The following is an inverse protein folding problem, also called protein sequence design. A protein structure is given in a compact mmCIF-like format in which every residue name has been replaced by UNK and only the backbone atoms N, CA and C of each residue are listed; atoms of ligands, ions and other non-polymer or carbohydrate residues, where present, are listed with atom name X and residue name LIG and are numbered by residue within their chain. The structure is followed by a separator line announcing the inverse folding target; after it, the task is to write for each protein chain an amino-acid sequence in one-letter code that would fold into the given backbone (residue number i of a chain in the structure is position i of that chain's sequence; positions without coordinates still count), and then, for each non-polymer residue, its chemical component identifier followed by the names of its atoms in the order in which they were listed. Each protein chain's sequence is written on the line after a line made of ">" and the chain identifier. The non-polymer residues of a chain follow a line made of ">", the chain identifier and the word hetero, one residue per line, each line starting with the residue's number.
data_IF_096115008892
#
_entry.id   IF_096115008892
#
_cell.length_a   1.000
_cell.length_b   1.000
_cell.length_c   1.000
_cell.angle_alpha   90.00
_cell.angle_beta   90.00
_cell.angle_gamma   90.00
#
_symmetry.space_group_name_H-M   'P 1'
#
loop_
_entity.id
_entity.type
_entity.pdbx_description
1 polymer ?
#
# COMPACT_ATOMS: atom_id res chain seq x y z
N UNK A 1 69.39 -18.41 -16.15
CA UNK A 1 68.36 -18.64 -16.42
C UNK A 1 67.47 -17.79 -15.65
N UNK A 2 67.77 -16.56 -14.94
CA UNK A 2 67.40 -16.42 -14.13
C UNK A 2 67.12 -14.40 -13.95
N UNK A 3 66.97 -13.89 -15.51
CA UNK A 3 67.19 -12.74 -15.37
C UNK A 3 66.23 -12.07 -16.04
N UNK A 4 65.21 -13.23 -16.71
CA UNK A 4 63.88 -12.09 -17.47
C UNK A 4 62.59 -11.79 -16.21
N UNK A 5 62.59 -12.74 -15.63
CA UNK A 5 61.42 -12.38 -14.18
C UNK A 5 61.66 -11.30 -13.16
N UNK A 6 62.85 -10.49 -13.20
CA UNK A 6 63.30 -9.20 -12.32
C UNK A 6 63.05 -8.15 -12.98
N UNK A 7 62.28 -7.76 -14.08
CA UNK A 7 62.39 -6.82 -15.05
C UNK A 7 60.79 -6.48 -14.85
N UNK A 8 59.74 -7.32 -15.12
CA UNK A 8 58.37 -7.61 -15.02
C UNK A 8 57.78 -7.11 -13.72
N UNK A 9 58.57 -7.46 -12.69
CA UNK A 9 58.38 -7.18 -11.33
C UNK A 9 58.79 -5.55 -10.78
N UNK A 10 58.98 -4.76 -11.64
CA UNK A 10 59.96 -3.48 -11.35
C UNK A 10 58.57 -2.28 -12.18
N UNK A 11 58.12 -2.65 -13.08
CA UNK A 11 57.28 -1.60 -14.19
C UNK A 11 55.60 -1.72 -13.58
N UNK A 12 55.63 -3.24 -12.96
CA UNK A 12 53.97 -3.21 -11.90
C UNK A 12 54.35 -2.68 -10.27
N UNK A 13 55.42 -2.39 -10.42
CA UNK A 13 55.47 -1.61 -8.30
C UNK A 13 55.68 0.44 -8.97
N UNK A 14 56.08 0.59 -10.31
CA UNK A 14 55.63 2.19 -10.79
C UNK A 14 54.55 2.82 -10.72
N UNK A 15 53.71 2.15 -11.30
CA UNK A 15 52.36 2.52 -11.85
C UNK A 15 51.20 2.64 -10.38
N UNK A 16 51.85 2.06 -9.28
CA UNK A 16 51.06 2.11 -8.13
C UNK A 16 51.15 3.31 -7.32
N UNK A 17 52.52 4.12 -7.72
CA UNK A 17 53.29 4.95 -6.54
C UNK A 17 52.72 6.24 -7.12
N UNK A 18 52.47 6.43 -8.33
CA UNK A 18 52.22 7.55 -8.84
C UNK A 18 50.59 8.51 -8.73
N UNK A 19 49.70 7.39 -8.84
CA UNK A 19 48.30 7.97 -8.00
C UNK A 19 48.40 8.10 -6.80
N UNK A 20 49.02 7.55 -5.85
CA UNK A 20 49.03 8.06 -4.71
C UNK A 20 49.57 9.79 -4.28
N UNK A 21 50.47 10.33 -5.22
CA UNK A 21 50.53 11.47 -5.20
C UNK A 21 50.36 12.47 -5.94
N UNK A 22 49.21 12.30 -6.60
CA UNK A 22 48.55 13.10 -7.63
C UNK A 22 46.96 13.95 -6.14
N UNK A 23 46.89 13.48 -5.59
CA UNK A 23 45.42 14.07 -4.66
C UNK A 23 45.97 14.37 -3.24
N UNK A 24 47.60 14.87 -3.24
CA UNK A 24 47.76 15.98 -2.14
C UNK A 24 47.81 17.47 -2.42
N UNK A 25 47.68 18.11 -3.64
CA UNK A 25 47.77 19.43 -5.04
C UNK A 25 46.34 19.45 -5.36
N UNK A 26 45.46 20.19 -4.72
CA UNK A 26 44.07 20.72 -5.15
C UNK A 26 43.96 21.18 -4.02
N UNK A 27 43.95 23.03 -3.76
CA UNK A 27 44.41 24.00 -2.86
C UNK A 27 42.86 23.99 -1.99
N UNK A 28 43.42 24.01 -0.48
CA UNK A 28 42.83 25.05 0.21
C UNK A 28 41.22 24.79 0.65
N UNK A 29 40.83 24.21 1.69
CA UNK A 29 39.99 24.85 2.60
C UNK A 29 40.37 23.83 4.02
N UNK A 30 40.38 24.73 4.88
CA UNK A 30 40.84 24.11 6.47
C UNK A 30 39.49 23.83 6.73
N UNK A 31 38.74 22.61 6.42
CA UNK A 31 37.44 21.53 6.80
C UNK A 31 38.07 21.26 8.45
N UNK A 32 37.74 21.37 9.66
CA UNK A 32 38.18 21.10 10.81
C UNK A 32 37.44 19.83 11.00
N UNK A 33 38.21 19.13 11.49
CA UNK A 33 37.34 17.43 11.24
C UNK A 33 36.05 17.30 12.57
N UNK A 34 35.14 16.87 12.12
CA UNK A 34 33.93 16.68 12.98
C UNK A 34 34.08 16.05 14.33
N UNK A 35 33.87 17.21 15.18
CA UNK A 35 33.66 15.99 16.73
C UNK A 35 33.34 14.87 16.24
N UNK A 36 34.03 13.77 17.06
CA UNK A 36 33.17 12.62 16.93
C UNK A 36 31.62 12.80 18.21
N UNK A 37 30.85 12.31 17.53
CA UNK A 37 29.63 12.54 18.36
C UNK A 37 29.47 11.11 19.05
N UNK A 38 30.24 10.31 19.90
CA UNK A 38 29.91 9.87 20.88
C UNK A 38 29.27 10.26 21.96
N UNK A 39 28.03 9.98 21.44
CA UNK A 39 26.53 10.05 22.51
C UNK A 39 26.81 8.82 23.70
N UNK A 40 27.86 9.13 24.54
CA UNK A 40 28.20 8.18 25.80
C UNK A 40 26.54 8.48 26.44
N UNK A 41 25.66 7.77 26.25
CA UNK A 41 24.52 7.48 26.64
C UNK A 41 25.00 6.66 28.28
N UNK A 42 24.71 6.94 29.28
CA UNK A 42 24.70 6.11 30.49
C UNK A 42 24.00 4.96 30.31
N UNK A 43 24.01 3.81 30.98
CA UNK A 43 23.24 2.71 30.76
C UNK A 43 21.87 2.58 31.49
N UNK A 44 21.43 3.65 31.87
CA UNK A 44 20.07 4.32 32.85
C UNK A 44 19.44 5.31 31.59
N UNK A 45 20.42 5.74 30.62
CA UNK A 45 19.89 6.47 29.76
C UNK A 45 19.28 6.21 28.55
N UNK A 46 20.54 4.55 28.08
CA UNK A 46 19.69 3.80 27.08
C UNK A 46 18.74 3.02 27.25
N UNK A 47 18.61 2.72 28.23
CA UNK A 47 17.65 1.92 28.90
C UNK A 47 16.09 2.32 28.88
N UNK A 48 16.34 3.90 28.80
CA UNK A 48 14.92 4.73 29.13
C UNK A 48 14.89 5.28 27.69
N UNK A 49 15.20 5.50 26.98
CA UNK A 49 15.46 6.11 25.70
C UNK A 49 15.04 4.63 24.45
N UNK A 50 15.61 3.38 25.16
CA UNK A 50 15.14 2.11 24.20
C UNK A 50 13.73 2.00 24.56
N UNK A 51 13.04 1.95 26.01
CA UNK A 51 11.92 1.56 26.66
C UNK A 51 11.03 2.73 26.28
N UNK A 52 11.22 4.22 25.38
CA UNK A 52 10.53 5.19 25.36
C UNK A 52 9.70 5.05 23.32
N UNK A 53 11.29 4.61 23.11
CA UNK A 53 11.23 3.98 21.89
C UNK A 53 10.64 2.73 21.24
N UNK A 54 10.30 1.93 22.44
CA UNK A 54 9.85 0.49 22.44
C UNK A 54 8.38 1.36 22.74
N UNK A 55 7.82 2.02 23.77
CA UNK A 55 6.88 2.37 23.77
C UNK A 55 6.13 3.41 23.03
N UNK A 56 6.98 4.11 22.31
CA UNK A 56 6.29 4.43 20.84
C UNK A 56 5.77 3.92 19.82
N UNK A 57 6.99 2.72 19.51
CA UNK A 57 6.78 1.61 18.34
C UNK A 57 5.49 0.55 18.72
N UNK A 58 5.07 0.67 20.27
CA UNK A 58 4.07 -0.50 20.41
C UNK A 58 2.80 0.57 20.55
N UNK A 59 2.25 2.11 20.49
CA UNK A 59 1.70 3.11 21.19
C UNK A 59 0.49 3.37 19.67
N UNK A 60 0.63 3.00 18.29
CA UNK A 60 -0.29 3.12 17.30
C UNK A 60 -1.65 2.40 17.86
N UNK A 61 -2.42 2.56 18.75
CA UNK A 61 -3.73 2.23 18.42
C UNK A 61 -4.11 2.07 16.84
N UNK A 62 -4.10 1.10 15.80
CA UNK A 62 -4.63 0.96 14.64
C UNK A 62 -6.30 0.99 14.98
N UNK A 63 -6.62 1.50 14.39
CA UNK A 63 -8.20 2.14 14.24
C UNK A 63 -8.51 1.27 13.36
N UNK A 64 -8.84 -0.10 13.54
CA UNK A 64 -9.44 -1.07 12.40
C UNK A 64 -10.58 -0.70 12.27
N UNK A 65 -10.49 0.69 11.11
CA UNK A 65 -11.85 0.20 10.52
C UNK A 65 -12.80 -0.59 9.97
N UNK A 66 -13.67 -1.53 10.33
CA UNK A 66 -14.13 -2.80 9.28
C UNK A 66 -14.35 -2.26 7.93
N UNK A 67 -14.10 -3.19 7.05
CA UNK A 67 -14.34 -2.95 5.86
C UNK A 67 -15.60 -3.10 5.04
N UNK A 68 -15.52 -2.77 3.80
CA UNK A 68 -17.01 -2.75 2.97
C UNK A 68 -16.68 -4.28 2.92
N UNK A 69 -17.75 -5.41 2.89
CA UNK A 69 -17.42 -6.38 2.30
C UNK A 69 -18.76 -7.11 1.56
N UNK A 70 -18.11 -7.23 0.49
CA UNK A 70 -18.79 -7.88 -0.69
C UNK A 70 -18.47 -8.99 -1.47
N UNK A 71 -19.91 -10.33 -2.14
CA UNK A 71 -19.53 -11.47 -2.94
C UNK A 71 -19.86 -10.80 -4.20
N UNK A 72 -19.55 -11.17 -5.33
CA UNK A 72 -20.04 -11.46 -6.71
C UNK A 72 -19.41 -12.39 -7.53
N UNK A 73 -20.03 -12.63 -8.32
CA UNK A 73 -20.22 -13.87 -9.58
C UNK A 73 -19.45 -13.48 -10.38
N UNK A 74 -18.74 -14.57 -10.93
CA UNK A 74 -18.17 -14.30 -12.37
C UNK A 74 -18.75 -15.66 -13.20
N UNK A 75 -19.47 -15.60 -14.20
CA UNK A 75 -20.15 -16.74 -15.23
C UNK A 75 -18.92 -17.63 -16.12
N UNK A 76 -18.11 -16.79 -16.65
CA UNK A 76 -17.32 -17.39 -17.41
C UNK A 76 -15.81 -17.08 -16.41
N UNK A 77 -14.97 -17.68 -17.33
CA UNK A 77 -13.26 -17.77 -17.29
C UNK A 77 -13.14 -16.27 -17.37
N UNK A 78 -12.26 -15.16 -17.47
CA UNK A 78 -11.86 -13.86 -17.61
C UNK A 78 -12.35 -13.30 -17.55
N UNK A 79 -13.36 -13.09 -17.08
CA UNK A 79 -14.24 -11.91 -16.31
C UNK A 79 -13.69 -10.84 -15.72
N UNK A 80 -13.96 -9.63 -15.93
CA UNK A 80 -13.71 -8.52 -15.05
C UNK A 80 -14.42 -8.02 -14.37
N UNK A 81 -14.07 -7.87 -12.62
CA UNK A 81 -15.54 -6.65 -11.74
C UNK A 81 -14.42 -5.61 -11.82
N UNK A 82 -15.15 -5.00 -11.64
CA UNK A 82 -15.00 -3.28 -11.77
C UNK A 82 -15.74 -2.72 -10.43
N UNK A 83 -15.23 -2.10 -9.24
CA UNK A 83 -15.90 -1.30 -8.24
C UNK A 83 -16.11 0.07 -8.89
N UNK A 84 -17.40 0.85 -8.86
CA UNK A 84 -17.25 1.91 -9.68
C UNK A 84 -17.43 2.91 -8.62
N UNK A 85 -17.00 3.74 -8.95
CA UNK A 85 -16.48 5.16 -8.39
C UNK A 85 -17.14 6.01 -8.67
N UNK A 86 -17.60 7.32 -8.09
CA UNK A 86 -17.64 8.86 -8.46
C UNK A 86 -17.26 9.93 -7.96
N UNK A 87 -16.81 10.92 -8.36
CA UNK A 87 -16.08 12.36 -7.89
C UNK A 87 -15.22 11.90 -6.89
N UNK A 88 -14.76 12.39 -5.74
CA UNK A 88 -13.71 12.70 -5.05
C UNK A 88 -13.64 12.10 -3.26
N UNK A 89 -12.66 12.55 -3.14
CA UNK A 89 -12.28 11.35 -1.79
C UNK A 89 -12.20 10.11 -0.93
N UNK A 90 -11.80 9.13 -2.45
CA UNK A 90 -11.14 7.69 -2.27
C UNK A 90 -9.66 8.10 -1.81
N UNK A 91 -9.62 6.78 -1.42
CA UNK A 91 -8.18 6.49 -0.46
C UNK A 91 -8.34 5.17 0.17
N UNK A 92 -8.60 4.48 -0.63
CA UNK A 92 -8.67 3.03 -0.15
C UNK A 92 -8.22 1.54 -1.01
N UNK A 93 -8.02 0.44 -0.32
CA UNK A 93 -7.84 -1.16 -0.96
C UNK A 93 -8.28 -2.05 -0.84
N UNK A 94 -7.88 -2.67 -2.05
CA UNK A 94 -9.37 -3.66 -2.44
C UNK A 94 -8.66 -5.01 -2.11
N UNK A 95 -9.13 -6.27 -1.41
CA UNK A 95 -8.72 -7.87 -1.82
C UNK A 95 -9.64 -8.20 -2.29
N UNK A 96 -8.92 -9.05 -3.41
CA UNK A 96 -10.13 -9.65 -4.07
C UNK A 96 -10.24 -10.92 -3.89
N UNK A 97 -9.80 -11.63 -2.64
CA UNK A 97 -10.41 -12.38 -2.38
C UNK A 97 -9.57 -13.84 -2.93
N UNK A 98 -8.35 -13.58 -3.83
CA UNK A 98 -7.36 -14.34 -4.28
C UNK A 98 -6.30 -14.71 -2.99
N UNK A 99 -5.95 -15.84 -2.91
CA UNK A 99 -4.34 -15.90 -2.18
C UNK A 99 -3.17 -15.12 -2.70
N UNK A 100 -2.52 -14.35 -2.22
CA UNK A 100 -1.67 -13.53 -2.14
C UNK A 100 -0.94 -13.77 -2.95
N UNK A 101 0.15 -12.39 -3.42
CA UNK A 101 -0.29 -11.31 -2.95
C UNK A 101 -1.29 -10.08 -2.89
N UNK A 102 -1.66 -9.65 -1.91
CA UNK A 102 -2.81 -8.57 -1.82
C UNK A 102 -2.15 -7.57 -2.63
N UNK A 103 -3.81 -6.94 -3.70
CA UNK A 103 -3.49 -5.79 -4.39
C UNK A 103 -2.93 -4.39 -3.24
N UNK A 104 -1.73 -4.06 -3.80
CA UNK A 104 -0.77 -3.16 -2.71
C UNK A 104 -1.20 -1.66 -3.56
N UNK A 105 -2.14 -2.07 -4.24
CA UNK A 105 -2.87 -0.52 -4.96
C UNK A 105 -3.68 0.50 -4.04
N UNK A 106 -3.44 1.48 -3.94
CA UNK A 106 -4.17 2.24 -3.12
C UNK A 106 -4.56 3.35 -4.23
N UNK A 107 -6.35 2.86 -4.16
CA UNK A 107 -7.33 3.38 -5.23
C UNK A 107 -7.79 4.74 -4.97
N UNK A 108 -7.97 5.52 -5.84
CA UNK A 108 -8.57 6.91 -5.55
C UNK A 108 -10.03 7.18 -6.62
N UNK A 109 -10.23 6.07 -7.79
CA UNK A 109 -11.49 6.18 -8.06
C UNK A 109 -11.77 4.49 -8.94
N UNK A 110 -12.23 4.33 -9.76
CA UNK A 110 -12.19 2.83 -9.85
C UNK A 110 -11.29 1.90 -9.86
N UNK A 111 -11.60 0.42 -9.21
CA UNK A 111 -10.29 -0.44 -8.45
C UNK A 111 -11.08 -2.17 -10.21
N UNK A 112 -10.50 -2.73 -10.71
CA UNK A 112 -11.05 -3.80 -11.42
C UNK A 112 -9.81 -4.80 -11.40
N UNK A 113 -10.64 -5.65 -11.57
CA UNK A 113 -9.80 -7.07 -11.44
C UNK A 113 -10.51 -7.96 -12.02
N UNK A 114 -9.42 -9.19 -12.62
CA UNK A 114 -9.62 -9.95 -13.27
C UNK A 114 -10.05 -11.16 -13.37
N UNK A 115 -10.77 -11.89 -13.26
CA UNK A 115 -10.63 -13.51 -12.59
C UNK A 115 -10.08 -14.78 -13.36
N UNK A 116 -9.14 -15.49 -13.34
CA UNK A 116 -8.82 -16.13 -14.31
C UNK A 116 -9.90 -17.37 -14.41
N UNK A 117 -10.98 -17.36 -13.34
CA UNK A 117 -11.68 -18.71 -13.14
C UNK A 117 -12.95 -18.35 -13.20
N UNK A 118 -14.03 -18.75 -13.38
CA UNK A 118 -15.46 -18.32 -12.86
C UNK A 118 -15.96 -18.69 -11.60
N UNK A 119 -16.31 -18.24 -10.72
CA UNK A 119 -16.78 -17.94 -9.00
C UNK A 119 -17.32 -16.90 -8.39
N UNK A 120 -18.17 -18.03 -7.12
CA UNK A 120 -17.96 -16.51 -6.35
C UNK A 120 -16.88 -15.97 -5.50
N UNK A 121 -16.74 -14.93 -5.58
CA UNK A 121 -15.43 -14.22 -5.09
C UNK A 121 -15.85 -13.34 -3.82
N UNK A 122 -15.07 -13.36 -2.96
CA UNK A 122 -15.29 -12.28 -1.80
C UNK A 122 -14.39 -11.64 -2.01
N UNK A 123 -15.10 -9.54 -1.73
CA UNK A 123 -14.28 -8.37 -2.23
C UNK A 123 -14.14 -7.86 -0.82
N UNK A 124 -13.48 -7.64 -0.56
CA UNK A 124 -13.21 -6.62 0.95
C UNK A 124 -12.53 -5.37 0.67
N UNK A 125 -12.60 -4.05 0.87
CA UNK A 125 -12.84 -2.63 0.80
C UNK A 125 -12.29 -2.18 1.82
N UNK A 126 -11.32 -1.40 2.36
CA UNK A 126 -10.72 -1.01 2.98
C UNK A 126 -10.26 0.29 3.26
N UNK A 127 -10.24 1.29 3.93
CA UNK A 127 -9.53 2.67 4.05
C UNK A 127 -11.08 3.23 3.57
N UNK A 128 -10.85 4.93 2.39
CA UNK A 128 -12.21 5.87 2.88
C UNK A 128 -12.27 5.49 1.39
N UNK A 129 -14.33 5.14 1.22
CA UNK A 129 -14.57 4.77 0.45
C UNK A 129 -15.95 5.37 0.55
N UNK A 130 -16.35 6.09 -0.03
CA UNK A 130 -17.38 7.61 0.66
C UNK A 130 -18.63 7.29 -0.35
N UNK A 131 -18.64 6.47 -1.54
CA UNK A 131 -19.95 5.75 -2.37
C UNK A 131 -18.92 5.06 -3.12
N UNK A 132 -19.86 4.01 -3.83
CA UNK A 132 -20.40 2.67 -4.73
C UNK A 132 -21.25 3.56 -5.69
N UNK A 133 -21.09 3.42 -7.06
CA UNK A 133 -21.91 3.98 -8.35
C UNK A 133 -21.98 3.47 -9.50
N UNK A 134 -23.06 2.02 -9.56
CA UNK A 134 -23.22 1.37 -10.36
C UNK A 134 -23.82 2.13 -11.42
N UNK A 135 -24.34 3.14 -11.60
CA UNK A 135 -24.92 3.98 -12.91
C UNK A 135 -23.96 3.85 -13.96
N UNK A 136 -22.74 3.82 -14.16
CA UNK A 136 -21.81 3.74 -15.07
C UNK A 136 -21.10 2.76 -15.05
N UNK A 137 -21.70 1.40 -14.43
CA UNK A 137 -21.12 0.11 -14.99
C UNK A 137 -22.21 -1.26 -14.85
N UNK A 138 -23.15 -0.95 -15.48
CA UNK A 138 -24.14 -2.60 -15.89
C UNK A 138 -23.61 -3.64 -15.66
N UNK A 139 -22.61 -3.88 -16.31
CA UNK A 139 -21.78 -5.51 -16.55
C UNK A 139 -21.37 -5.43 -14.56
N UNK A 140 -20.60 -5.12 -14.44
CA UNK A 140 -20.58 -5.08 -12.85
C UNK A 140 -22.03 -5.30 -11.63
N UNK A 141 -22.79 -4.75 -11.98
CA UNK A 141 -23.63 -4.37 -11.85
C UNK A 141 -24.37 -5.41 -11.13
N UNK A 142 -24.76 -6.65 -12.66
CA UNK A 142 -24.81 -7.61 -12.75
C UNK A 142 -24.19 -8.67 -12.00
N UNK A 143 -22.92 -8.63 -11.79
CA UNK A 143 -22.17 -9.48 -11.23
C UNK A 143 -22.41 -9.50 -9.41
N UNK A 144 -22.84 -8.19 -8.58
CA UNK A 144 -22.48 -8.06 -7.59
C UNK A 144 -23.57 -9.18 -6.95
N UNK A 145 -23.47 -9.83 -6.05
CA UNK A 145 -24.32 -10.72 -5.01
C UNK A 145 -25.22 -10.20 -4.01
N UNK A 146 -24.37 -10.13 -3.51
CA UNK A 146 -24.55 -9.29 -2.20
C UNK A 146 -23.65 -8.79 -0.99
N UNK A 147 -24.22 -7.56 0.24
CA UNK A 147 -22.92 -6.87 0.60
C UNK A 147 -23.37 -7.55 1.92
N UNK A 148 -21.90 -8.35 2.28
CA UNK A 148 -21.87 -9.00 3.59
C UNK A 148 -21.39 -8.10 5.21
N UNK A 149 -20.96 -7.06 4.93
CA UNK A 149 -20.65 -6.30 5.74
C UNK A 149 -20.76 -4.43 5.13
N UNK A 150 -21.47 -3.82 6.09
CA UNK A 150 -20.91 -1.91 5.33
C UNK A 150 -20.05 -1.72 6.50
N UNK A 151 -19.81 -2.20 6.76
CA UNK A 151 -18.06 -1.88 7.44
C UNK A 151 -18.14 -0.41 8.41
N UNK A 152 -17.49 0.73 8.38
CA UNK A 152 -17.42 1.83 8.92
C UNK A 152 -17.06 2.95 8.26
N UNK A 153 -17.19 2.60 6.96
CA UNK A 153 -17.58 3.93 5.71
C UNK A 153 -18.47 4.86 5.88
N UNK A 154 -18.32 5.90 5.98
CA UNK A 154 -18.71 7.15 6.18
C UNK A 154 -19.81 7.71 4.83
N UNK A 155 -21.06 7.10 4.55
CA UNK A 155 -21.87 7.32 3.17
C UNK A 155 -22.21 8.67 3.16
N UNK A 156 -21.47 8.84 1.76
CA UNK A 156 -21.77 10.60 1.15
C UNK A 156 -22.42 10.54 0.45
N UNK A 157 -23.35 9.95 -0.17
CA UNK A 157 -24.59 9.74 -0.64
C UNK A 157 -24.86 8.13 -1.68
N UNK A 158 -25.96 8.39 -1.44
CA UNK A 158 -26.75 6.49 -2.29
C UNK A 158 -27.16 6.71 -3.42
N UNK A 159 -27.59 7.89 -3.96
CA UNK A 159 -28.28 8.05 -5.16
C UNK A 159 -27.19 6.93 -6.15
N UNK A 160 -27.64 6.35 -6.88
CA UNK A 160 -27.68 5.41 -7.87
C UNK A 160 -26.47 4.35 -7.17
N UNK A 161 -26.33 4.58 -5.88
CA UNK A 161 -25.32 3.78 -5.71
C UNK A 161 -25.32 1.86 -6.09
N UNK A 162 -26.35 1.56 -5.96
CA UNK A 162 -26.82 0.05 -6.58
C UNK A 162 -28.01 -0.20 -7.63
N UNK A 163 -28.37 1.21 -8.54
CA UNK A 163 -29.28 1.48 -9.34
C UNK A 163 -29.25 -0.07 -10.17
N UNK A 164 -28.47 -0.68 -10.51
CA UNK A 164 -28.53 -1.75 -11.81
C UNK A 164 -28.54 -2.90 -10.70
N UNK A 165 -28.50 -3.21 -9.77
CA UNK A 165 -27.74 -4.47 -8.83
C UNK A 165 -29.56 -5.35 -8.91
N UNK A 166 -29.61 -6.20 -9.98
CA UNK A 166 -31.04 -6.29 -9.73
C UNK A 166 -30.76 -7.72 -8.47
N UNK A 167 -29.74 -8.38 -8.47
CA UNK A 167 -29.38 -9.57 -7.95
C UNK A 167 -28.79 -9.59 -6.64
N UNK A 168 -28.88 -8.38 -6.15
CA UNK A 168 -28.11 -7.78 -4.94
C UNK A 168 -29.23 -8.13 -3.67
N UNK A 169 -28.47 -9.30 -2.89
CA UNK A 169 -28.93 -9.25 -1.45
C UNK A 169 -28.41 -8.60 -0.36
N UNK A 170 -28.54 -8.12 0.70
CA UNK A 170 -28.07 -7.79 2.27
C UNK A 170 -28.19 -8.53 2.86
N UNK A 171 -26.93 -9.23 3.42
CA UNK A 171 -26.65 -10.51 4.56
C UNK A 171 -27.53 -10.21 6.07
N UNK A 172 -27.80 -11.08 6.79
CA UNK A 172 -28.74 -10.80 7.68
C UNK A 172 -27.67 -9.97 9.03
N UNK A 173 -26.53 -10.09 9.10
CA UNK A 173 -25.77 -9.82 10.01
C UNK A 173 -24.71 -8.55 9.30
N UNK A 174 -24.71 -8.28 8.01
CA UNK A 174 -23.86 -7.23 6.98
C UNK A 174 -23.81 -5.78 8.11
N UNK A 175 -24.97 -5.20 9.58
CA UNK A 175 -24.88 -3.85 9.92
C UNK A 175 -26.11 -3.37 8.94
N UNK A 176 -25.00 -2.14 9.64
CA UNK A 176 -25.98 -1.11 9.26
C UNK A 176 -24.98 0.15 8.64
N UNK A 177 -25.20 0.63 7.29
CA UNK A 177 -24.46 1.81 6.70
C UNK A 177 -24.32 3.29 7.60
N UNK A 178 -23.02 3.80 7.72
CA UNK A 178 -23.22 5.09 8.70
C UNK A 178 -23.73 5.67 7.61
N UNK A 179 -24.84 6.46 7.73
CA UNK A 179 -25.50 7.49 6.35
C UNK A 179 -25.73 8.80 6.68
N UNK A 180 -24.70 9.13 8.19
CA UNK A 180 -24.44 10.31 8.90
C UNK A 180 -24.37 11.77 7.99
N UNK A 181 -23.72 10.88 6.58
CA UNK A 181 -23.30 12.11 6.09
C UNK A 181 -23.89 12.07 3.90
N UNK A 182 -25.10 11.03 4.03
CA UNK A 182 -25.86 10.79 3.28
C UNK A 182 -26.94 12.34 2.63
N UNK A 183 -26.33 12.73 1.71
CA UNK A 183 -27.20 13.89 0.97
C UNK A 183 -28.55 13.88 0.07
N UNK A 184 -28.16 12.19 -0.39
CA UNK A 184 -28.80 11.90 -1.73
C UNK A 184 -29.14 10.59 -1.44
N UNK A 185 -30.29 10.18 -1.45
CA UNK A 185 -30.52 8.36 -1.58
C UNK A 185 -31.30 8.13 -2.61
N UNK A 186 -31.79 8.95 -3.43
CA UNK A 186 -32.43 8.15 -4.95
C UNK A 186 -31.62 8.78 -6.11
#
# INVERSE_FOLDING_TARGET
>A
MSTLNKKRSKDIMNTKNTSHTLLKRLCGINLMPPPPYSIILSTKSTFLVVSAILLALFGQAQTDTKPFITTWETKTANETITIPTTGSGYSYTVNWGEDEPADNNTYKGDASHRYAEAGTHTVTISGTFPRIYFQKNNTSAGQIRSVQQWGDNQWTSMREAFWYCNNLTIADDAGVPDLSNVTDMF
#
